data_IF_725655737763
#
_entry.id   IF_725655737763
#
_cell.length_a   1.000
_cell.length_b   1.000
_cell.length_c   1.000
_cell.angle_alpha   90.00
_cell.angle_beta   90.00
_cell.angle_gamma   90.00
#
_symmetry.space_group_name_H-M   'P 1'
#
loop_
_entity.id
_entity.type
_entity.pdbx_description
1 polymer ?
#
# COMPACT_ATOMS: atom_id res chain seq x y z
N UNK A 1 14.69 -19.09 -64.11
CA UNK A 1 14.61 -18.26 -63.30
C UNK A 1 13.56 -18.16 -62.61
N UNK A 2 13.96 -18.49 -60.71
CA UNK A 2 12.76 -18.76 -60.06
C UNK A 2 12.61 -17.55 -59.17
N UNK A 3 11.41 -17.07 -59.40
CA UNK A 3 11.29 -15.51 -58.86
C UNK A 3 10.68 -16.11 -56.46
N UNK A 4 11.38 -15.98 -55.87
CA UNK A 4 10.98 -15.89 -54.67
C UNK A 4 9.82 -15.03 -53.91
N UNK A 5 9.00 -15.14 -54.21
CA UNK A 5 7.69 -14.14 -54.03
C UNK A 5 8.13 -14.02 -51.81
N UNK A 6 8.64 -13.30 -51.07
CA UNK A 6 8.95 -12.96 -49.69
C UNK A 6 7.57 -12.35 -49.52
N UNK A 7 6.89 -13.20 -48.79
CA UNK A 7 5.47 -12.77 -48.17
C UNK A 7 5.74 -11.80 -47.08
N UNK A 8 6.27 -10.75 -46.92
CA UNK A 8 6.05 -10.16 -45.71
C UNK A 8 4.75 -9.85 -45.09
N UNK A 9 5.20 -10.96 -43.46
CA UNK A 9 4.09 -10.63 -41.97
C UNK A 9 4.08 -9.31 -41.59
N UNK A 10 2.81 -8.50 -42.12
CA UNK A 10 2.44 -7.21 -40.81
C UNK A 10 2.25 -7.95 -39.87
N UNK A 11 3.04 -7.97 -38.99
CA UNK A 11 2.24 -8.60 -37.40
C UNK A 11 2.19 -6.65 -36.97
N UNK A 12 0.16 -6.68 -37.02
CA UNK A 12 0.08 -5.85 -36.48
C UNK A 12 0.06 -5.88 -35.28
N UNK A 13 1.40 -4.90 -34.07
CA UNK A 13 1.21 -4.75 -32.69
C UNK A 13 0.11 -3.86 -32.62
N UNK A 14 -0.82 -4.32 -32.59
CA UNK A 14 -1.92 -2.94 -31.66
C UNK A 14 -1.52 -2.60 -30.25
N UNK A 15 -0.91 -1.42 -30.22
CA UNK A 15 -0.92 -0.67 -29.25
C UNK A 15 -2.24 -0.16 -28.43
N UNK A 16 -2.80 -1.27 -27.63
CA UNK A 16 -3.44 -1.15 -26.15
C UNK A 16 -3.22 0.63 -26.22
N UNK A 17 -4.31 1.28 -26.27
CA UNK A 17 -3.87 2.39 -25.30
C UNK A 17 -3.51 2.19 -24.01
N UNK A 18 -2.50 2.02 -23.30
CA UNK A 18 -2.35 1.76 -21.81
C UNK A 18 -2.67 3.19 -21.32
N UNK A 19 -3.86 3.13 -20.25
CA UNK A 19 -4.12 4.13 -20.03
C UNK A 19 -2.98 4.61 -19.13
N UNK A 20 -2.45 5.88 -19.20
CA UNK A 20 -1.29 6.15 -17.90
C UNK A 20 -1.90 6.79 -16.98
N UNK A 21 -1.05 5.81 -15.61
CA UNK A 21 -2.45 5.98 -13.99
C UNK A 21 -1.10 7.40 -14.11
N UNK A 22 -2.13 7.90 -13.48
CA UNK A 22 -1.30 9.18 -12.57
C UNK A 22 -1.54 8.79 -10.76
N UNK A 23 -0.49 9.22 -10.35
CA UNK A 23 0.12 8.95 -8.81
C UNK A 23 0.04 10.17 -7.97
N UNK A 24 -0.77 10.88 -7.04
CA UNK A 24 -0.43 11.45 -6.42
C UNK A 24 0.00 11.07 -5.10
N UNK A 25 1.58 11.64 -4.32
CA UNK A 25 1.43 11.37 -3.34
C UNK A 25 1.94 12.30 -1.85
N UNK A 26 2.09 11.77 -0.56
CA UNK A 26 2.57 13.14 0.54
C UNK A 26 2.59 12.14 1.48
N UNK A 27 3.55 12.82 2.38
CA UNK A 27 3.94 12.41 3.68
C UNK A 27 4.23 13.22 4.37
N UNK A 28 3.93 13.19 5.62
CA UNK A 28 4.06 14.72 6.59
C UNK A 28 4.07 14.46 8.21
N UNK A 29 5.18 14.40 8.64
CA UNK A 29 5.65 14.22 9.90
C UNK A 29 4.39 14.16 11.08
N UNK A 30 3.41 15.31 10.86
CA UNK A 30 2.47 15.24 11.49
C UNK A 30 3.22 16.45 12.89
N UNK A 31 1.76 16.55 13.65
CA UNK A 31 2.45 17.60 15.28
C UNK A 31 2.51 17.52 16.05
N UNK A 32 3.45 16.04 16.72
CA UNK A 32 2.91 15.36 17.96
C UNK A 32 4.44 14.14 17.78
N UNK A 33 4.51 13.95 16.63
CA UNK A 33 5.88 13.12 16.26
C UNK A 33 6.96 13.59 16.09
N UNK A 34 8.57 13.39 16.01
CA UNK A 34 9.58 14.04 15.97
C UNK A 34 10.18 13.30 14.73
N UNK A 35 9.58 12.42 14.56
CA UNK A 35 10.46 11.57 13.29
C UNK A 35 9.50 10.85 12.16
N UNK A 36 9.24 11.33 11.24
CA UNK A 36 8.60 10.32 10.29
C UNK A 36 9.10 8.68 10.00
N UNK A 37 8.23 7.96 10.31
CA UNK A 37 8.59 6.65 10.17
C UNK A 37 7.87 6.34 9.37
N UNK A 38 6.95 6.65 8.60
CA UNK A 38 6.32 6.14 7.24
C UNK A 38 7.32 6.72 6.18
N UNK A 39 6.98 5.33 5.22
CA UNK A 39 7.95 5.39 4.39
C UNK A 39 6.75 5.00 2.79
N UNK A 40 7.34 5.28 1.64
CA UNK A 40 6.19 4.98 0.30
C UNK A 40 6.92 5.02 -0.87
N UNK A 41 6.57 4.29 -1.83
CA UNK A 41 7.21 4.16 -3.17
C UNK A 41 6.17 4.52 -3.85
N UNK A 42 6.35 5.66 -5.23
CA UNK A 42 5.56 5.14 -6.63
C UNK A 42 6.36 5.65 -7.56
N UNK A 43 5.79 4.55 -8.57
CA UNK A 43 6.66 4.74 -10.11
C UNK A 43 6.99 6.25 -10.24
N UNK A 44 8.86 6.52 -11.23
CA UNK A 44 8.36 7.84 -11.44
C UNK A 44 8.20 7.89 -12.73
N UNK A 45 8.25 6.05 -13.11
CA UNK A 45 7.65 6.61 -15.04
C UNK A 45 6.18 5.74 -14.91
N UNK A 46 5.88 5.36 -16.27
CA UNK A 46 5.11 4.52 -16.73
C UNK A 46 5.90 3.52 -17.52
N UNK A 47 6.65 2.73 -16.40
CA UNK A 47 6.75 1.25 -16.16
C UNK A 47 5.89 0.34 -16.25
N UNK A 48 6.01 -0.91 -16.59
CA UNK A 48 5.01 -2.26 -16.15
C UNK A 48 6.08 -2.47 -15.98
N UNK A 49 5.89 -3.24 -14.29
CA UNK A 49 4.44 -2.75 -13.75
C UNK A 49 4.32 -2.06 -12.39
N UNK A 50 3.41 -1.36 -12.50
CA UNK A 50 3.23 -0.23 -12.07
C UNK A 50 2.78 -0.65 -10.05
N UNK A 51 3.82 -0.25 -9.87
CA UNK A 51 4.24 -0.92 -8.08
C UNK A 51 4.23 0.38 -7.32
N UNK A 52 2.95 0.53 -6.35
CA UNK A 52 2.69 1.30 -5.33
C UNK A 52 3.06 0.43 -3.96
N UNK A 53 3.62 1.40 -3.11
CA UNK A 53 3.68 0.66 -1.64
C UNK A 53 3.62 1.73 -0.49
N UNK A 54 3.43 1.53 0.69
CA UNK A 54 2.93 2.14 1.78
C UNK A 54 3.38 1.37 2.79
N UNK A 55 4.40 1.81 3.81
CA UNK A 55 4.77 0.82 5.26
C UNK A 55 4.59 2.30 6.17
N UNK A 56 4.28 1.97 7.35
CA UNK A 56 3.93 2.47 8.04
C UNK A 56 5.10 2.08 9.21
N UNK A 57 6.10 2.68 9.97
CA UNK A 57 6.69 2.35 11.10
C UNK A 57 6.77 2.25 12.60
N UNK A 58 7.10 0.85 12.92
CA UNK A 58 6.99 1.25 14.45
C UNK A 58 8.33 0.43 14.86
N UNK A 59 8.46 0.98 16.20
CA UNK A 59 9.45 0.48 17.25
C UNK A 59 10.83 1.42 17.40
N UNK A 60 10.80 1.88 18.34
CA UNK A 60 11.55 2.66 19.37
C UNK A 60 11.89 4.46 18.09
N UNK A 61 13.04 4.36 18.63
CA UNK A 61 13.34 5.99 17.82
C UNK A 61 13.94 5.52 16.51
N UNK A 62 14.53 4.93 16.26
CA UNK A 62 15.14 4.85 14.46
C UNK A 62 14.37 3.64 13.96
N UNK A 63 13.89 2.29 14.88
CA UNK A 63 13.46 0.66 14.43
C UNK A 63 12.85 1.04 12.80
N UNK A 64 11.80 2.49 13.73
CA UNK A 64 10.29 2.36 12.82
C UNK A 64 10.84 2.78 10.95
N UNK A 65 11.70 3.64 10.52
CA UNK A 65 12.01 4.54 10.07
C UNK A 65 12.57 3.41 9.25
N UNK A 66 13.72 2.83 9.52
CA UNK A 66 14.76 1.64 9.22
C UNK A 66 13.44 0.60 8.67
N UNK A 67 12.60 0.07 9.70
CA UNK A 67 11.97 -0.72 9.18
C UNK A 67 10.79 -1.04 7.66
N UNK A 68 10.04 0.70 7.95
CA UNK A 68 9.06 0.74 6.99
C UNK A 68 9.77 1.38 5.57
N UNK A 69 10.83 1.96 5.49
CA UNK A 69 12.01 2.03 4.42
C UNK A 69 12.68 0.56 3.77
N UNK A 70 13.01 0.57 4.55
CA UNK A 70 13.56 -1.37 4.42
C UNK A 70 12.88 -2.50 3.33
N UNK A 71 11.15 -3.03 4.32
CA UNK A 71 10.53 -3.39 3.83
C UNK A 71 10.15 -3.01 2.67
N UNK A 72 9.76 -1.59 2.08
CA UNK A 72 9.20 -1.25 0.84
C UNK A 72 9.98 -1.16 -0.33
N UNK A 73 11.89 -0.97 0.25
CA UNK A 73 12.02 -1.18 -0.94
C UNK A 73 12.72 -3.42 -0.95
N UNK A 74 12.40 -3.88 -0.08
CA UNK A 74 12.65 -5.08 -0.67
C UNK A 74 11.39 -5.71 -1.17
N UNK A 75 10.36 -5.31 -1.12
CA UNK A 75 9.20 -5.34 -1.49
C UNK A 75 9.03 -5.16 -3.50
N UNK A 76 9.62 -3.95 -3.60
CA UNK A 76 9.95 -2.79 -4.92
C UNK A 76 10.90 -3.94 -5.41
N UNK A 77 11.88 -4.29 -5.19
CA UNK A 77 12.90 -4.47 -5.79
C UNK A 77 13.02 -6.48 -5.91
N UNK A 78 12.05 -7.17 -5.18
CA UNK A 78 11.76 -8.34 -5.33
C UNK A 78 10.60 -8.38 -6.59
N UNK A 79 9.60 -7.40 -6.84
CA UNK A 79 8.99 -7.72 -7.92
C UNK A 79 9.55 -7.44 -8.74
N UNK A 80 10.55 -6.24 -8.90
CA UNK A 80 11.04 -5.72 -10.20
C UNK A 80 11.59 -6.31 -10.52
N UNK A 81 12.50 -7.49 -9.90
CA UNK A 81 13.45 -8.45 -10.76
C UNK A 81 12.84 -9.65 -11.21
N UNK A 82 11.51 -9.99 -10.34
CA UNK A 82 10.66 -11.38 -10.89
C UNK A 82 9.60 -11.36 -11.91
N UNK A 83 9.56 -9.94 -11.76
CA UNK A 83 7.79 -9.74 -12.70
C UNK A 83 8.00 -10.10 -14.10
N UNK A 84 9.23 -10.23 -14.91
CA UNK A 84 9.17 -10.31 -16.08
C UNK A 84 9.11 -11.94 -16.69
N UNK A 85 9.66 -12.85 -15.40
CA UNK A 85 10.35 -14.21 -15.69
C UNK A 85 8.42 -15.02 -14.73
N UNK A 86 7.89 -14.24 -14.49
CA UNK A 86 6.30 -14.55 -13.41
C UNK A 86 5.35 -14.63 -15.04
N UNK A 87 4.64 -15.80 -14.85
CA UNK A 87 3.33 -16.14 -15.46
C UNK A 87 2.56 -15.05 -15.74
N UNK A 88 2.29 -14.30 -16.71
CA UNK A 88 1.11 -13.20 -16.59
C UNK A 88 -0.73 -13.35 -16.09
N UNK A 89 -0.80 -14.32 -15.51
CA UNK A 89 -1.64 -15.07 -14.95
C UNK A 89 -2.23 -14.63 -13.45
N UNK A 90 -3.65 -14.65 -12.68
CA UNK A 90 -4.16 -13.93 -12.29
C UNK A 90 -3.02 -14.61 -10.58
N UNK A 91 -3.41 -15.76 -10.53
CA UNK A 91 -2.58 -16.65 -9.76
C UNK A 91 -1.00 -16.15 -9.47
N UNK A 92 -0.31 -16.65 -10.05
CA UNK A 92 1.07 -16.00 -10.21
C UNK A 92 1.48 -15.12 -9.82
N UNK A 93 0.74 -13.79 -10.71
CA UNK A 93 1.27 -12.48 -9.98
C UNK A 93 0.32 -12.21 -8.59
N UNK A 94 -0.53 -12.78 -8.13
CA UNK A 94 -1.02 -13.36 -6.31
C UNK A 94 0.08 -13.29 -5.42
N UNK A 95 0.88 -14.94 -6.24
CA UNK A 95 2.01 -15.58 -5.59
C UNK A 95 3.42 -14.53 -5.28
N UNK A 96 3.44 -13.78 -6.71
CA UNK A 96 4.81 -12.95 -6.54
C UNK A 96 4.57 -11.81 -6.17
N UNK A 97 3.52 -11.43 -5.47
CA UNK A 97 3.52 -10.21 -4.09
C UNK A 97 3.62 -11.13 -2.93
N UNK A 98 2.88 -12.55 -2.77
CA UNK A 98 2.81 -12.96 -1.94
C UNK A 98 4.69 -12.93 -1.37
N UNK A 99 5.46 -13.98 -1.70
CA UNK A 99 6.65 -14.00 -1.45
C UNK A 99 7.01 -12.80 -1.77
N UNK A 100 7.10 -11.80 -1.92
CA UNK A 100 7.88 -10.12 -2.29
C UNK A 100 7.32 -9.68 -0.45
N UNK A 101 6.48 -9.95 0.20
CA UNK A 101 5.93 -9.76 1.53
C UNK A 101 6.73 -10.67 2.62
N UNK A 102 6.57 -11.79 2.17
CA UNK A 102 7.20 -12.87 3.50
C UNK A 102 9.31 -12.92 2.55
N UNK A 103 9.50 -12.18 1.57
CA UNK A 103 10.78 -12.10 1.84
C UNK A 103 11.00 -10.46 2.36
N UNK A 104 10.63 -9.72 2.34
CA UNK A 104 10.72 -8.12 3.12
C UNK A 104 10.25 -8.39 4.54
N UNK A 105 9.43 -9.85 5.00
CA UNK A 105 9.50 -9.59 6.37
C UNK A 105 10.67 -10.07 6.84
N UNK A 106 10.96 -11.36 6.10
CA UNK A 106 12.38 -12.09 6.36
C UNK A 106 13.90 -10.86 7.18
N UNK A 107 14.15 -9.93 5.67
CA UNK A 107 14.81 -9.09 5.88
C UNK A 107 14.62 -8.31 6.85
N UNK A 108 13.53 -7.57 7.27
CA UNK A 108 12.87 -6.64 7.80
C UNK A 108 13.74 -7.30 9.53
N UNK A 109 13.22 -8.99 9.73
CA UNK A 109 13.06 -9.33 10.76
C UNK A 109 14.82 -9.97 11.33
N UNK A 110 15.28 -10.61 10.23
CA UNK A 110 17.05 -10.72 10.37
C UNK A 110 17.77 -9.45 10.50
N UNK A 111 17.30 -7.88 9.95
CA UNK A 111 18.34 -6.98 10.42
C UNK A 111 18.04 -6.31 12.05
N UNK A 112 16.16 -6.70 12.65
CA UNK A 112 16.21 -7.06 14.05
C UNK A 112 16.91 -7.10 15.00
N UNK A 113 17.53 -8.53 14.00
CA UNK A 113 18.09 -8.78 15.15
C UNK A 113 19.78 -9.36 15.34
N UNK A 114 19.91 -8.73 14.09
CA UNK A 114 21.57 -8.50 13.51
C UNK A 114 22.16 -6.79 14.38
N UNK A 115 20.80 -6.02 14.51
CA UNK A 115 21.36 -5.06 14.85
C UNK A 115 20.61 -4.43 16.44
N UNK A 116 21.26 -4.13 17.52
CA UNK A 116 20.71 -4.26 19.00
C UNK A 116 19.33 -3.14 18.96
N UNK A 117 20.28 -1.79 18.37
CA UNK A 117 19.26 -0.66 18.34
C UNK A 117 17.81 -1.14 17.48
N UNK A 118 18.04 -1.88 17.16
CA UNK A 118 16.77 -2.27 15.76
C UNK A 118 15.95 -3.38 16.53
N UNK A 119 16.30 -3.67 17.67
CA UNK A 119 15.30 -5.15 18.37
C UNK A 119 14.09 -4.62 18.40
N UNK A 120 12.72 -5.23 17.95
CA UNK A 120 11.74 -4.89 17.91
C UNK A 120 10.93 -4.03 16.90
N UNK A 121 11.82 -3.55 16.17
CA UNK A 121 11.08 -2.97 14.99
C UNK A 121 10.15 -3.56 14.09
N UNK A 122 9.38 -2.72 13.77
CA UNK A 122 8.02 -3.32 12.36
C UNK A 122 8.04 -3.05 11.67
N UNK A 123 6.63 -3.01 10.64
CA UNK A 123 6.26 -1.65 10.04
C UNK A 123 4.58 -2.62 9.58
N UNK A 124 3.56 -1.68 9.40
CA UNK A 124 2.58 -2.22 8.57
C UNK A 124 3.28 -2.21 7.01
N UNK A 125 2.57 -2.86 6.04
CA UNK A 125 3.09 -2.89 4.35
C UNK A 125 1.54 -2.94 3.85
N UNK A 126 1.51 -2.09 2.72
CA UNK A 126 0.27 -2.36 1.71
C UNK A 126 1.47 -1.79 0.55
N UNK A 127 0.77 -2.85 -0.63
CA UNK A 127 1.31 -3.15 -1.69
C UNK A 127 -0.15 -2.96 -2.91
N UNK A 128 0.45 -2.25 -3.71
CA UNK A 128 -0.86 -2.36 -4.52
C UNK A 128 0.03 -2.30 -6.25
N UNK A 129 -0.31 -3.55 -6.77
CA UNK A 129 0.45 -3.78 -8.33
C UNK A 129 -0.85 -3.52 -9.40
N UNK A 130 -0.45 -2.99 -10.39
CA UNK A 130 -1.90 -2.33 -11.19
C UNK A 130 -1.06 -3.39 -12.66
N UNK A 131 -1.99 -4.36 -13.05
CA UNK A 131 -1.76 -5.07 -13.91
C UNK A 131 -2.48 -5.45 -14.90
N UNK A 132 -2.77 -4.84 -16.25
CA UNK A 132 -3.93 -5.84 -17.20
C UNK A 132 -5.09 -5.77 -16.49
N UNK A 133 -5.46 -4.37 -15.72
CA UNK A 133 -6.94 -4.06 -15.29
C UNK A 133 -7.14 -5.13 -14.14
N UNK A 134 -6.31 -5.01 -13.69
CA UNK A 134 -6.53 -5.69 -12.35
C UNK A 134 -5.66 -4.53 -10.99
N UNK A 135 -5.81 -4.20 -10.06
CA UNK A 135 -4.99 -4.20 -8.90
C UNK A 135 -4.64 -5.33 -8.02
N UNK A 136 -3.42 -5.91 -7.62
CA UNK A 136 -3.39 -6.78 -6.88
C UNK A 136 -2.82 -6.30 -5.76
N UNK A 137 -3.14 -6.59 -4.46
CA UNK A 137 -3.02 -6.20 -3.17
C UNK A 137 -2.13 -6.85 -2.40
N UNK A 138 -1.46 -6.67 -1.56
CA UNK A 138 -0.59 -7.35 -0.43
C UNK A 138 -0.72 -6.36 0.68
N UNK A 139 -1.45 -7.10 1.83
CA UNK A 139 -1.42 -6.46 2.99
C UNK A 139 -0.79 -7.08 4.38
N UNK A 140 -0.16 -6.28 5.02
CA UNK A 140 -0.62 -6.25 6.38
C UNK A 140 -0.25 -5.34 7.37
N UNK A 141 -0.84 -5.51 9.04
CA UNK A 141 -0.91 -3.98 9.66
C UNK A 141 -2.24 -3.51 9.90
N UNK A 142 -2.63 -2.06 9.80
CA UNK A 142 -3.75 -1.42 9.60
C UNK A 142 -3.67 0.06 9.03
N UNK A 143 -2.62 0.00 8.14
CA UNK A 143 -3.04 1.18 6.83
C UNK A 143 -3.37 0.36 6.13
N UNK A 144 -4.03 1.52 5.07
CA UNK A 144 -5.58 0.94 4.75
C UNK A 144 -5.49 1.08 3.09
N UNK A 145 -5.72 0.63 2.20
CA UNK A 145 -6.42 0.76 0.60
C UNK A 145 -8.03 0.56 0.26
N UNK A 146 -8.51 2.00 0.04
CA UNK A 146 -9.55 1.93 -0.65
C UNK A 146 -9.82 2.08 -1.66
N UNK A 147 -11.17 2.33 -2.53
CA UNK A 147 -11.20 1.78 -4.04
C UNK A 147 -12.33 2.91 -4.21
N UNK A 148 -12.67 4.49 -4.69
CA UNK A 148 -13.51 5.25 -5.14
C UNK A 148 -14.02 4.28 -6.21
N UNK A 149 -15.14 4.09 -6.51
CA UNK A 149 -15.68 3.92 -7.80
C UNK A 149 -17.36 4.79 -7.61
N UNK A 150 -17.39 5.85 -8.87
CA UNK A 150 -18.82 6.54 -8.53
C UNK A 150 -18.50 6.98 -7.73
N UNK A 151 -19.44 7.32 -6.79
CA UNK A 151 -19.43 8.16 -5.46
C UNK A 151 -19.17 7.30 -4.47
N UNK A 152 -18.70 6.19 -4.34
CA UNK A 152 -18.60 5.19 -3.53
C UNK A 152 -17.27 4.83 -3.03
N UNK A 153 -16.82 5.33 -1.75
CA UNK A 153 -15.79 4.34 -1.41
C UNK A 153 -15.85 3.32 -0.51
N UNK A 154 -14.56 2.27 -0.68
CA UNK A 154 -15.19 1.14 0.00
C UNK A 154 -13.43 0.60 0.10
N UNK A 155 -13.29 0.30 1.72
CA UNK A 155 -12.19 -0.24 2.40
C UNK A 155 -12.08 -1.73 1.98
N UNK A 156 -10.91 -2.06 1.28
CA UNK A 156 -10.36 -3.33 0.28
C UNK A 156 -9.57 -3.81 1.34
N UNK A 157 -8.75 -3.33 2.49
CA UNK A 157 -8.08 -4.36 3.41
C UNK A 157 -8.80 -4.52 4.78
N UNK A 158 -8.41 -5.44 5.11
CA UNK A 158 -8.94 -5.37 6.55
C UNK A 158 -8.16 -5.28 7.61
N UNK A 159 -8.17 -4.00 8.49
CA UNK A 159 -7.03 -3.67 9.81
C UNK A 159 -6.56 -4.93 10.24
N UNK A 160 -5.92 -5.20 10.50
CA UNK A 160 -4.75 -6.46 11.77
C UNK A 160 -4.51 -5.57 13.16
N UNK A 161 -5.77 -5.44 13.21
CA UNK A 161 -5.17 -4.66 14.87
C UNK A 161 -6.35 -5.55 16.13
N UNK A 162 -6.14 -5.34 17.08
CA UNK A 162 -7.01 -5.99 18.23
C UNK A 162 -8.61 -5.64 18.12
N UNK A 163 -8.61 -4.57 17.91
CA UNK A 163 -9.84 -3.81 18.30
C UNK A 163 -10.81 -4.09 16.57
N UNK A 164 -9.74 -4.58 15.83
CA UNK A 164 -10.97 -5.46 14.80
C UNK A 164 -10.93 -6.51 14.98
N UNK A 165 -10.49 -7.42 15.38
CA UNK A 165 -11.05 -8.76 16.17
C UNK A 165 -11.89 -8.78 17.24
N UNK A 166 -12.30 -7.54 17.84
CA UNK A 166 -12.96 -7.58 18.75
C UNK A 166 -14.35 -7.19 18.35
N UNK A 167 -14.31 -6.51 17.65
CA UNK A 167 -15.60 -6.12 16.15
C UNK A 167 -15.84 -7.19 15.25
N UNK A 168 -15.29 -8.43 15.09
CA UNK A 168 -15.62 -9.11 14.65
C UNK A 168 -15.95 -10.51 15.35
N UNK A 169 -15.61 -10.68 16.59
CA UNK A 169 -16.05 -11.24 17.97
C UNK A 169 -17.70 -10.70 18.19
N UNK A 170 -17.86 -9.55 17.77
CA UNK A 170 -19.04 -8.78 17.96
C UNK A 170 -19.08 -8.15 19.82
N UNK A 171 -17.66 -8.30 19.82
CA UNK A 171 -17.57 -7.87 21.73
C UNK A 171 -17.71 -5.94 21.67
N UNK A 172 -17.09 -5.37 20.61
CA UNK A 172 -17.59 -3.86 20.76
C UNK A 172 -18.18 -3.65 19.21
N UNK A 173 -18.82 -2.11 18.84
CA UNK A 173 -19.17 -1.59 17.91
C UNK A 173 -17.35 -0.96 17.02
N UNK A 174 -17.83 -0.33 16.07
CA UNK A 174 -17.10 0.53 15.06
C UNK A 174 -17.04 1.50 15.89
N UNK A 175 -17.60 2.09 16.15
CA UNK A 175 -17.51 3.46 16.97
C UNK A 175 -17.19 3.38 18.35
N UNK A 176 -17.41 2.20 19.08
CA UNK A 176 -16.53 2.35 20.35
C UNK A 176 -15.25 1.86 20.25
N UNK A 177 -14.63 1.02 18.83
CA UNK A 177 -13.06 0.87 18.63
C UNK A 177 -12.45 2.24 18.10
N UNK A 178 -13.35 3.35 17.77
CA UNK A 178 -12.31 4.07 17.78
C UNK A 178 -11.80 5.48 19.23
N UNK A 179 -12.23 4.78 20.07
CA UNK A 179 -12.15 5.45 21.60
C UNK A 179 -11.24 4.24 22.63
N UNK A 180 -10.82 2.88 22.32
CA UNK A 180 -10.85 1.77 22.61
C UNK A 180 -9.18 1.99 23.34
N UNK A 181 -8.92 1.78 24.14
CA UNK A 181 -7.17 2.16 24.92
C UNK A 181 -6.09 1.11 24.18
N UNK A 182 -7.04 0.40 23.25
CA UNK A 182 -5.98 -0.77 22.58
C UNK A 182 -6.14 -0.76 21.17
N UNK A 183 -6.46 0.48 20.05
CA UNK A 183 -6.90 0.63 19.50
C UNK A 183 -5.86 1.04 18.52
N UNK A 184 -4.39 0.78 18.51
CA UNK A 184 -3.29 1.36 17.68
C UNK A 184 -2.39 -0.32 18.59
N UNK A 185 -3.19 -1.28 19.21
CA UNK A 185 -2.20 -2.31 19.19
C UNK A 185 -2.88 -3.26 18.00
N UNK A 186 -1.90 -3.46 17.29
CA UNK A 186 -1.59 -5.04 15.78
C UNK A 186 -1.71 -6.40 16.31
N UNK A 187 -2.14 -6.93 15.40
CA UNK A 187 -1.89 -8.31 16.00
C UNK A 187 -1.34 -9.31 14.80
N UNK A 188 -0.84 -8.35 13.48
CA UNK A 188 0.35 -8.26 12.54
C UNK A 188 1.11 -7.25 12.17
N UNK A 189 2.41 -7.41 12.15
CA UNK A 189 3.24 -6.63 11.41
C UNK A 189 4.46 -6.93 10.81
N UNK A 190 5.26 -6.79 9.81
CA UNK A 190 6.22 -7.49 9.27
C UNK A 190 7.71 -7.12 10.40
N UNK A 191 8.44 -7.83 10.27
CA UNK A 191 9.59 -7.88 10.91
C UNK A 191 9.56 -8.28 12.64
N UNK A 192 8.44 -8.41 13.32
CA UNK A 192 8.27 -8.66 14.30
C UNK A 192 8.60 -10.27 14.74
N UNK A 193 7.74 -10.99 13.52
CA UNK A 193 8.01 -12.36 14.03
C UNK A 193 8.78 -12.73 12.57
N UNK A 194 9.53 -14.19 13.06
CA UNK A 194 10.03 -14.91 11.40
C UNK A 194 9.43 -15.14 10.04
N UNK A 195 7.83 -15.35 10.39
CA UNK A 195 7.02 -14.93 9.23
C UNK A 195 5.79 -14.24 9.76
N UNK A 196 5.14 -14.16 8.59
CA UNK A 196 4.13 -13.47 8.79
C UNK A 196 3.01 -13.72 7.64
N UNK A 197 1.64 -14.01 7.51
CA UNK A 197 1.02 -14.00 6.21
C UNK A 197 0.33 -13.29 5.84
N UNK A 198 0.26 -12.44 4.96
CA UNK A 198 -0.24 -11.59 3.79
C UNK A 198 -1.64 -11.66 3.85
N UNK A 199 -2.68 -10.98 3.74
CA UNK A 199 -3.83 -10.77 3.39
C UNK A 199 -3.04 -10.39 1.49
N UNK A 200 -3.63 -11.43 0.51
CA UNK A 200 -3.41 -11.37 -0.69
C UNK A 200 -4.75 -11.33 -1.32
N UNK A 201 -4.80 -10.35 -2.32
CA UNK A 201 -6.28 -10.56 -2.80
C UNK A 201 -6.16 -9.29 -4.21
N UNK A 202 -6.90 -9.70 -5.33
CA UNK A 202 -6.90 -9.45 -6.67
C UNK A 202 -8.03 -8.47 -6.77
N UNK A 203 -8.36 -7.59 -7.46
CA UNK A 203 -9.83 -6.74 -7.84
C UNK A 203 -9.89 -6.03 -9.14
N UNK A 204 -10.95 -6.07 -9.98
CA UNK A 204 -11.01 -5.07 -11.32
C UNK A 204 -10.66 -3.98 -11.11
N UNK A 205 -9.74 -3.72 -11.81
CA UNK A 205 -9.73 -2.35 -12.04
C UNK A 205 -11.01 -1.51 -13.42
N UNK A 206 -11.70 -0.60 -12.84
CA UNK A 206 -12.44 -0.13 -14.22
C UNK A 206 -11.92 1.70 -14.45
N UNK A 207 -11.90 1.72 -15.88
CA UNK A 207 -11.99 2.91 -16.02
C UNK A 207 -12.69 4.09 -14.72
N UNK A 208 -12.02 4.93 -14.48
CA UNK A 208 -12.33 5.80 -13.32
C UNK A 208 -12.82 5.73 -12.04
N UNK A 209 -11.65 4.79 -11.63
CA UNK A 209 -11.63 4.01 -10.39
C UNK A 209 -10.24 5.28 -9.72
N UNK A 210 -10.20 5.23 -8.50
CA UNK A 210 -9.25 5.76 -7.84
C UNK A 210 -9.09 4.77 -6.66
N UNK A 211 -7.78 4.86 -6.58
CA UNK A 211 -7.14 3.58 -5.62
C UNK A 211 -6.88 4.95 -4.60
N UNK A 212 -6.73 4.60 -3.50
CA UNK A 212 -6.12 5.08 -2.06
C UNK A 212 -5.33 4.57 -1.15
N UNK A 213 -4.21 4.76 -1.27
CA UNK A 213 -3.77 3.68 0.10
C UNK A 213 -2.95 5.08 1.23
N UNK A 214 -3.03 4.74 2.71
CA UNK A 214 -2.80 5.49 3.15
C UNK A 214 -2.36 5.03 4.55
N UNK A 215 -1.46 5.65 5.56
CA UNK A 215 -1.11 5.06 7.35
C UNK A 215 -2.43 5.71 8.24
N UNK A 216 -2.31 5.07 9.18
CA UNK A 216 -3.54 5.22 10.30
C UNK A 216 -3.18 6.66 10.63
N UNK A 217 -2.57 7.61 10.53
CA UNK A 217 -2.19 8.94 11.04
C UNK A 217 -3.33 9.81 9.89
N UNK A 218 -3.72 9.10 8.41
CA UNK A 218 -4.99 9.77 7.73
C UNK A 218 -6.31 9.20 8.52
N UNK A 219 -6.71 8.43 8.61
CA UNK A 219 -7.46 7.74 8.94
C UNK A 219 -8.06 7.42 10.55
N UNK A 220 -7.07 8.23 11.35
CA UNK A 220 -7.40 8.56 12.87
C UNK A 220 -8.11 9.57 12.80
N UNK A 221 -7.99 10.72 11.53
CA UNK A 221 -8.20 11.83 12.05
C UNK A 221 -9.15 12.27 10.88
N UNK A 222 -9.74 12.02 9.45
CA UNK A 222 -10.00 12.19 8.67
C UNK A 222 -11.30 10.87 8.70
N UNK A 223 -12.55 11.07 8.17
CA UNK A 223 -13.32 10.45 7.96
C UNK A 223 -13.78 9.57 6.33
N UNK A 224 -13.68 8.45 6.05
CA UNK A 224 -13.93 8.38 4.53
C UNK A 224 -14.76 8.58 3.73
N UNK A 225 -15.85 9.25 4.44
CA UNK A 225 -16.79 10.23 3.77
C UNK A 225 -15.62 11.71 3.37
N UNK A 226 -15.19 12.07 4.30
CA UNK A 226 -14.61 13.68 3.73
C UNK A 226 -13.23 12.76 2.31
N UNK A 227 -12.81 11.98 2.74
CA UNK A 227 -11.57 11.50 2.17
C UNK A 227 -12.05 11.30 0.66
N UNK A 228 -13.21 11.25 0.73
CA UNK A 228 -14.00 10.25 -0.87
C UNK A 228 -14.42 12.15 -1.85
N UNK A 229 -14.94 12.99 -0.50
CA UNK A 229 -14.91 14.62 -1.31
C UNK A 229 -14.13 14.83 -2.15
N UNK A 230 -12.76 14.83 -0.76
CA UNK A 230 -11.72 15.77 -1.12
C UNK A 230 -11.00 15.19 -2.81
N UNK A 231 -11.00 13.77 -2.70
CA UNK A 231 -10.22 13.51 -3.71
C UNK A 231 -11.21 13.41 -5.18
N UNK A 232 -12.66 13.36 -5.28
CA UNK A 232 -13.35 13.63 -5.84
C UNK A 232 -13.88 15.31 -6.48
N UNK A 233 -13.33 16.54 -5.75
CA UNK A 233 -13.18 17.48 -5.74
C UNK A 233 -11.93 17.95 -7.12
N UNK A 234 -10.76 17.45 -6.77
CA UNK A 234 -9.06 17.49 -6.94
C UNK A 234 -8.50 16.06 -6.84
N UNK A 235 -8.79 15.72 -7.26
CA UNK A 235 -7.27 14.40 -7.84
C UNK A 235 -6.00 15.49 -6.99
N UNK A 236 -5.67 16.30 -8.18
CA UNK A 236 -4.02 16.08 -7.88
C UNK A 236 -3.64 17.49 -6.55
N UNK A 237 -4.60 17.87 -5.80
CA UNK A 237 -4.44 18.73 -4.88
C UNK A 237 -4.78 18.23 -3.35
N UNK A 238 -5.51 16.34 -3.57
CA UNK A 238 -6.65 15.69 -2.76
C UNK A 238 -5.32 15.49 -2.18
N UNK A 239 -3.84 15.03 -1.99
CA UNK A 239 -3.33 14.74 -1.13
C UNK A 239 -2.99 15.46 -0.43
N UNK A 240 -2.50 16.72 -0.67
CA UNK A 240 -2.29 17.75 0.18
C UNK A 240 -3.12 18.42 1.32
N UNK A 241 -4.40 19.08 0.64
CA UNK A 241 -5.47 18.79 1.70
C UNK A 241 -5.74 17.85 2.55
N UNK A 242 -6.11 16.92 2.31
CA UNK A 242 -6.20 15.42 3.22
C UNK A 242 -5.12 15.56 4.45
N UNK A 243 -3.57 15.96 3.64
CA UNK A 243 -2.16 15.91 4.83
C UNK A 243 -3.23 17.26 6.37
N UNK A 244 -3.17 18.42 5.43
CA UNK A 244 -3.82 19.60 5.82
C UNK A 244 -4.79 19.31 6.72
N UNK A 245 -6.08 18.65 6.58
CA UNK A 245 -6.88 18.02 7.51
C UNK A 245 -6.48 17.62 8.74
N UNK A 246 -6.01 16.54 8.09
CA UNK A 246 -5.24 15.54 9.61
C UNK A 246 -4.55 16.43 10.61
N UNK A 247 -3.56 17.22 10.18
CA UNK A 247 -2.46 17.70 10.92
C UNK A 247 -3.45 19.17 11.87
N UNK A 248 -4.75 19.82 10.94
CA UNK A 248 -5.75 20.48 11.50
C UNK A 248 -6.46 19.95 12.44
N UNK A 249 -7.03 18.00 12.33
CA UNK A 249 -7.55 17.54 13.37
C UNK A 249 -6.84 17.02 14.57
N UNK A 250 -5.27 17.51 14.72
CA UNK A 250 -4.20 17.11 15.61
C UNK A 250 -3.17 16.86 15.43
N UNK A 251 -3.16 15.44 14.54
CA UNK A 251 -2.02 15.41 13.30
C UNK A 251 -1.34 14.65 14.75
N UNK A 252 -1.56 13.35 15.32
CA UNK A 252 -0.97 13.00 16.40
C UNK A 252 0.14 11.62 16.24
N UNK A 253 0.16 11.32 14.59
CA UNK A 253 0.85 10.64 14.09
C UNK A 253 1.02 11.15 12.35
N UNK A 254 2.39 10.34 11.96
CA UNK A 254 2.58 10.78 10.95
C UNK A 254 1.80 10.33 9.90
N UNK A 255 1.71 11.28 8.41
CA UNK A 255 0.36 11.26 7.59
C UNK A 255 1.12 10.55 6.14
N UNK A 256 0.62 9.62 5.68
CA UNK A 256 0.90 9.29 4.48
C UNK A 256 -0.03 8.91 3.46
N UNK A 257 -0.02 9.15 2.12
CA UNK A 257 -1.33 8.57 1.61
C UNK A 257 -0.43 8.88 0.21
N UNK A 258 -1.26 7.65 -0.60
CA UNK A 258 -0.88 7.82 -2.36
C UNK A 258 -2.55 7.63 -2.54
N UNK A 259 -2.61 8.30 -3.82
CA UNK A 259 -4.03 8.49 -4.77
C UNK A 259 -3.57 8.14 -6.10
N UNK A 260 -3.91 6.79 -6.71
CA UNK A 260 -3.75 6.36 -7.92
C UNK A 260 -4.76 6.58 -8.81
N UNK A 261 -5.14 7.33 -9.97
CA UNK A 261 -6.07 7.31 -10.84
C UNK A 261 -5.87 6.70 -12.39
#
# INVERSE_FOLDING_TARGET
MWTIKKKKSKTRITIKEMEVKMAFAKTDIGRVREQNQDYYYIPETIEEPQIYILADGMGGYKGGEVASKLATESVKKYIQNNFEDTPKNKEDILKLIENAVEYANMVVYEKSKEIPELEGMGTTLEVCLIYNNKAYIGHVGDSRIYRIRKDIIRKLTKDHSYVQQLIEDKKITREEAKSHPKKNMLTKALGCTPYVEPDIRARNFEKGDIFIMCSDGLTNMVEEKRICELVKEDISTAANKLVNEANQAGGYDNITIIIIN
#
